data_IF_738329043831
#
_entry.id   IF_738329043831
#
_cell.length_a   1.000
_cell.length_b   1.000
_cell.length_c   1.000
_cell.angle_alpha   90.00
_cell.angle_beta   90.00
_cell.angle_gamma   90.00
#
_symmetry.space_group_name_H-M   'P 1'
#
loop_
_entity.id
_entity.type
_entity.pdbx_description
1 polymer ?
#
# COMPACT_ATOMS: atom_id res chain seq x y z
N UNK A 1 -23.45 -7.67 -13.04
CA UNK A 1 -22.09 -6.51 -13.34
C UNK A 1 -22.41 -5.78 -11.69
N UNK A 2 -23.55 -5.62 -11.24
CA UNK A 2 -23.84 -5.21 -9.92
C UNK A 2 -23.39 -6.29 -8.76
N UNK A 3 -23.00 -7.30 -8.94
CA UNK A 3 -22.78 -8.29 -7.80
C UNK A 3 -20.91 -8.18 -7.48
N UNK A 4 -20.61 -7.90 -8.97
CA UNK A 4 -19.07 -7.72 -9.08
C UNK A 4 -19.16 -6.00 -8.73
N UNK A 5 -19.09 -5.48 -9.04
CA UNK A 5 -19.47 -4.00 -8.02
C UNK A 5 -19.75 -4.05 -6.78
N UNK A 6 -20.78 -4.54 -6.18
CA UNK A 6 -20.81 -4.49 -4.71
C UNK A 6 -20.08 -5.30 -3.90
N UNK A 7 -19.27 -6.65 -4.59
CA UNK A 7 -17.82 -7.04 -4.00
C UNK A 7 -16.59 -6.23 -4.21
N UNK A 8 -16.44 -5.55 -4.86
CA UNK A 8 -15.45 -4.06 -4.65
C UNK A 8 -15.07 -3.24 -4.89
N UNK A 9 -16.22 -2.34 -4.30
CA UNK A 9 -16.78 -1.05 -4.73
C UNK A 9 -17.85 -1.01 -3.55
N UNK A 10 -18.76 -2.01 -3.76
CA UNK A 10 -19.38 -1.85 -1.96
C UNK A 10 -20.04 -0.40 -1.67
N UNK A 11 -19.81 -0.52 -0.62
CA UNK A 11 -20.02 0.66 0.77
C UNK A 11 -18.66 1.04 1.15
N UNK A 12 -18.96 2.40 1.60
CA UNK A 12 -17.38 3.01 1.86
C UNK A 12 -16.60 2.27 2.73
N UNK A 13 -17.12 1.16 3.75
CA UNK A 13 -16.32 0.59 4.39
C UNK A 13 -15.82 -0.75 4.02
N UNK A 14 -16.42 -1.16 2.57
CA UNK A 14 -15.83 -2.50 2.59
C UNK A 14 -15.54 -2.20 0.58
N UNK A 15 -14.84 -0.93 0.28
CA UNK A 15 -13.95 -0.58 -0.92
C UNK A 15 -12.56 -1.31 -0.70
N UNK A 16 -12.53 -1.56 -1.62
CA UNK A 16 -10.95 -2.59 -1.99
C UNK A 16 -10.33 -1.14 -2.30
N UNK A 17 -9.49 -1.01 -1.17
CA UNK A 17 -8.28 0.07 -1.40
C UNK A 17 -7.48 -0.25 -2.53
N UNK A 18 -7.06 -1.43 -2.67
CA UNK A 18 -6.31 -1.74 -4.01
C UNK A 18 -6.69 -1.40 -5.54
N UNK A 19 -7.94 -0.88 -5.43
CA UNK A 19 -8.79 -0.92 -6.46
C UNK A 19 -8.31 0.84 -6.60
N UNK A 20 -8.38 1.81 -5.33
CA UNK A 20 -8.33 2.94 -5.30
C UNK A 20 -6.83 3.40 -5.70
N UNK A 21 -5.98 2.82 -4.60
CA UNK A 21 -4.38 2.50 -5.49
C UNK A 21 -4.14 2.32 -6.82
N UNK A 22 -4.73 1.14 -7.52
CA UNK A 22 -4.51 1.64 -8.90
C UNK A 22 -4.92 2.58 -9.42
N UNK A 23 -5.73 3.43 -9.36
CA UNK A 23 -6.10 4.54 -9.80
C UNK A 23 -5.02 5.85 -9.64
N UNK A 24 -4.26 5.93 -8.49
CA UNK A 24 -3.01 6.48 -8.15
C UNK A 24 -2.09 6.21 -8.18
N UNK A 25 -1.36 4.82 -9.25
CA UNK A 25 -0.46 4.12 -9.88
C UNK A 25 -0.74 5.03 -11.38
N UNK A 26 -1.73 5.22 -11.96
CA UNK A 26 -2.15 5.45 -13.10
C UNK A 26 -1.74 6.61 -13.67
N UNK A 27 -0.25 6.87 -14.04
CA UNK A 27 -0.08 8.34 -14.53
C UNK A 27 -0.79 9.65 -14.61
N UNK A 28 -2.36 9.01 -15.22
CA UNK A 28 -3.08 10.25 -15.27
C UNK A 28 -3.44 10.78 -14.42
N UNK A 29 -3.84 9.86 -13.09
CA UNK A 29 -4.58 10.74 -12.15
C UNK A 29 -3.72 10.62 -10.88
N UNK A 30 -3.62 11.60 -9.66
CA UNK A 30 -2.94 11.51 -8.68
C UNK A 30 -3.16 11.31 -7.53
N UNK A 31 -2.94 11.26 -6.58
CA UNK A 31 -3.59 11.09 -5.03
C UNK A 31 -4.24 12.48 -4.76
N UNK A 32 -4.09 13.32 -5.35
CA UNK A 32 -4.84 14.76 -4.83
C UNK A 32 -6.46 14.34 -5.60
N UNK A 33 -6.45 13.56 -7.06
CA UNK A 33 -7.36 13.18 -8.15
C UNK A 33 -8.69 12.41 -7.27
N UNK A 34 -7.98 11.53 -6.28
CA UNK A 34 -8.78 10.29 -5.83
C UNK A 34 -9.06 10.95 -4.45
N UNK A 35 -8.73 11.46 -3.79
CA UNK A 35 -8.61 13.06 -2.77
C UNK A 35 -9.91 13.18 -3.18
N UNK A 36 -9.74 14.95 -4.49
CA UNK A 36 -11.30 15.15 -4.58
C UNK A 36 -12.61 14.16 -4.69
N UNK A 37 -12.30 12.93 -5.72
CA UNK A 37 -13.29 12.09 -5.66
C UNK A 37 -14.01 11.36 -4.15
N UNK A 38 -12.99 11.05 -3.39
CA UNK A 38 -13.71 10.50 -2.50
C UNK A 38 -14.41 11.63 -1.22
N UNK A 39 -13.64 12.84 -1.23
CA UNK A 39 -14.69 14.11 -1.06
C UNK A 39 -15.97 14.15 -1.09
N UNK A 40 -15.40 14.32 -2.41
CA UNK A 40 -17.18 14.45 -3.12
C UNK A 40 -18.22 13.37 -2.97
N UNK A 41 -17.72 12.45 -2.87
CA UNK A 41 -18.22 11.48 -2.83
C UNK A 41 -18.71 10.60 -1.30
N UNK A 42 -18.07 11.12 -0.37
CA UNK A 42 -18.04 10.98 1.39
C UNK A 42 -18.16 11.41 1.96
N UNK A 43 -17.97 12.78 1.29
CA UNK A 43 -18.10 14.23 2.77
C UNK A 43 -16.44 14.59 2.99
N UNK A 44 -16.00 15.74 3.11
CA UNK A 44 -14.64 15.99 3.31
C UNK A 44 -13.78 15.24 4.21
N UNK A 45 -14.41 14.80 5.80
CA UNK A 45 -14.12 14.31 6.47
C UNK A 45 -13.32 13.24 6.94
N UNK A 46 -14.67 12.07 6.18
CA UNK A 46 -14.28 10.69 5.72
C UNK A 46 -13.14 10.52 4.19
N UNK A 47 -13.05 11.50 3.52
CA UNK A 47 -12.37 11.69 2.14
C UNK A 47 -10.89 11.78 2.64
N UNK A 48 -10.69 12.48 3.42
CA UNK A 48 -9.58 12.59 3.68
C UNK A 48 -8.73 11.55 4.65
N UNK A 49 -9.56 11.41 5.57
CA UNK A 49 -9.22 9.94 6.44
C UNK A 49 -9.01 8.42 4.89
N UNK A 50 -9.84 8.47 4.87
CA UNK A 50 -9.57 7.50 3.39
C UNK A 50 -8.43 8.17 2.79
N UNK A 51 -8.24 9.48 1.82
CA UNK A 51 -6.85 9.56 1.18
C UNK A 51 -5.74 9.09 2.58
N UNK A 52 -6.00 9.70 3.65
CA UNK A 52 -4.48 9.15 4.81
C UNK A 52 -4.05 7.77 4.52
N UNK A 53 -5.49 6.72 4.80
CA UNK A 53 -4.86 5.41 4.80
C UNK A 53 -4.71 4.46 3.50
N UNK A 54 -4.93 5.57 1.75
CA UNK A 54 -4.47 5.24 0.73
C UNK A 54 -2.92 5.93 0.87
N UNK A 55 -2.54 7.04 1.29
CA UNK A 55 -0.60 7.37 1.41
C UNK A 55 -0.35 6.34 2.11
N UNK A 56 -0.86 5.82 3.16
CA UNK A 56 0.02 5.31 4.17
C UNK A 56 0.13 3.13 3.69
N UNK A 57 -1.10 3.43 3.12
CA UNK A 57 -0.46 1.89 1.97
C UNK A 57 -0.33 1.78 0.75
N UNK A 58 0.21 3.04 -0.02
CA UNK A 58 1.14 3.36 -1.22
C UNK A 58 2.61 3.45 -0.48
N UNK A 59 3.03 3.94 0.06
CA UNK A 59 4.20 4.38 1.52
C UNK A 59 4.51 2.75 1.85
N UNK A 60 3.80 1.73 2.23
CA UNK A 60 4.18 0.02 2.60
C UNK A 60 4.32 -0.50 1.59
N UNK A 61 3.87 -0.52 0.26
CA UNK A 61 4.22 -0.94 -0.69
C UNK A 61 5.32 -0.79 -1.70
N UNK A 62 5.30 0.73 -1.42
CA UNK A 62 7.02 1.25 -1.91
C UNK A 62 8.33 0.79 -0.78
N UNK A 63 7.96 0.51 0.29
CA UNK A 63 8.71 0.27 1.35
C UNK A 63 9.06 -1.48 1.27
N UNK A 64 8.22 -2.14 1.15
CA UNK A 64 8.28 -3.49 0.55
C UNK A 64 8.21 -3.92 -0.69
N UNK A 65 8.47 -3.17 -1.57
CA UNK A 65 9.25 -3.48 -3.11
C UNK A 65 10.66 -2.73 -3.19
N UNK A 66 11.25 -1.83 -2.33
CA UNK A 66 12.47 -1.17 -1.99
C UNK A 66 13.56 -2.28 -1.04
N UNK A 67 12.60 -2.59 -0.04
CA UNK A 67 13.70 -3.56 0.90
C UNK A 67 13.35 -5.38 -0.05
N UNK A 68 12.87 -5.33 -0.87
CA UNK A 68 13.28 -6.92 -1.83
C UNK A 68 14.78 -6.23 -2.26
N UNK A 69 15.43 -5.02 -2.51
CA UNK A 69 16.78 -4.90 -3.25
C UNK A 69 17.68 -4.47 -2.79
N UNK A 70 16.85 -4.71 -1.15
CA UNK A 70 18.41 -4.46 -0.04
C UNK A 70 18.55 -5.62 0.19
N UNK A 71 18.34 -6.72 0.45
CA UNK A 71 18.02 -8.15 0.70
C UNK A 71 19.47 -8.99 -0.22
N UNK A 72 20.53 -8.92 -1.24
CA UNK A 72 20.63 -9.15 -1.77
C UNK A 72 22.48 -8.41 -1.85
N UNK A 73 23.17 -7.89 -0.67
CA UNK A 73 24.61 -7.89 -0.49
C UNK A 73 24.85 -8.88 0.72
N UNK A 74 25.38 -9.92 0.43
CA UNK A 74 25.78 -10.51 1.30
C UNK A 74 26.24 -10.93 2.73
N UNK A 75 25.21 -11.14 3.53
CA UNK A 75 25.94 -12.14 4.56
C UNK A 75 26.34 -13.81 4.11
N UNK A 76 27.45 -13.86 3.62
CA UNK A 76 28.19 -15.12 3.60
C UNK A 76 28.83 -15.50 5.05
N UNK A 77 28.43 -16.56 5.68
CA UNK A 77 29.32 -17.30 6.52
C UNK A 77 30.01 -16.80 7.58
N UNK A 78 30.20 -17.52 9.22
CA UNK A 78 30.07 -18.81 9.48
C UNK A 78 29.91 -18.97 10.78
N UNK A 79 29.29 -20.76 10.96
CA UNK A 79 29.02 -21.27 11.88
C UNK A 79 30.07 -22.13 12.42
N UNK A 80 30.53 -22.46 13.03
CA UNK A 80 31.33 -23.29 14.14
C UNK A 80 32.94 -23.42 14.06
N UNK A 81 33.23 -23.28 15.54
CA UNK A 81 34.23 -23.70 16.17
C UNK A 81 35.01 -24.43 16.53
N UNK A 82 35.93 -23.93 17.01
CA UNK A 82 37.48 -24.66 17.41
C UNK A 82 38.26 -23.75 18.83
N UNK A 83 38.12 -24.26 19.77
CA UNK A 83 38.70 -24.59 20.73
C UNK A 83 39.94 -23.50 21.45
N UNK A 84 40.15 -23.28 22.28
CA UNK A 84 41.33 -22.65 23.39
C UNK A 84 41.15 -23.07 24.61
N UNK A 85 41.91 -23.86 24.95
CA UNK A 85 42.17 -23.97 26.48
C UNK A 85 42.62 -22.37 26.79
N UNK A 86 42.24 -22.32 28.63
CA UNK A 86 43.39 -21.72 29.39
C UNK A 86 42.96 -22.24 30.74
#
# INVERSE_FOLDING_TARGET
>A
MKQKYDKYWGSIESINKLLLISIVLDPRYKLDYVTFCLSHLYGNDTGEEMTKGLKELLCRLYEFYNGRNSNSIGTQSSTDVQLLNG
#
